data_IF_875697422976
#
_entry.id   IF_875697422976
#
_cell.length_a   1.000
_cell.length_b   1.000
_cell.length_c   1.000
_cell.angle_alpha   90.00
_cell.angle_beta   90.00
_cell.angle_gamma   90.00
#
_symmetry.space_group_name_H-M   'P 1'
#
loop_
_entity.id
_entity.type
_entity.pdbx_description
1 polymer ?
#
# COMPACT_ATOMS: atom_id res chain seq x y z
N UNK A 1 -1.08 -12.31 4.27
CA UNK A 1 -1.06 -13.28 2.40
C UNK A 1 -0.18 -14.85 2.60
N UNK A 2 -1.07 -15.93 2.02
CA UNK A 2 -0.14 -17.31 2.10
C UNK A 2 0.67 -17.16 1.18
N UNK A 3 1.86 -17.29 1.86
CA UNK A 3 3.46 -17.24 0.81
C UNK A 3 3.34 -18.18 -0.21
N UNK A 4 2.30 -18.90 -0.96
CA UNK A 4 2.49 -19.90 -1.99
C UNK A 4 1.18 -19.40 -2.92
N UNK A 5 0.06 -18.98 -2.12
CA UNK A 5 -0.75 -18.81 -2.80
C UNK A 5 -1.47 -17.15 -3.36
N UNK A 6 -0.95 -15.98 -2.72
CA UNK A 6 -1.48 -14.87 -2.27
C UNK A 6 -2.93 -14.41 -1.20
N UNK A 7 -3.82 -14.01 -2.01
CA UNK A 7 -4.96 -13.74 -1.10
C UNK A 7 -6.04 -15.10 -1.23
N UNK A 8 -6.19 -15.58 -0.02
CA UNK A 8 -7.30 -16.58 -0.04
C UNK A 8 -8.92 -15.88 0.95
N UNK A 9 -9.53 -16.40 0.56
CA UNK A 9 -11.02 -15.87 1.33
C UNK A 9 -11.37 -16.60 1.94
N UNK A 10 -11.97 -16.61 3.02
CA UNK A 10 -12.96 -17.21 4.16
C UNK A 10 -14.02 -16.44 4.16
N UNK A 11 -14.99 -17.16 4.54
CA UNK A 11 -16.44 -16.66 5.23
C UNK A 11 -16.29 -17.31 6.76
N UNK A 12 -17.14 -16.41 7.69
CA UNK A 12 -17.00 -16.52 9.09
C UNK A 12 -18.68 -16.28 9.44
N UNK A 13 -19.54 -17.48 9.71
CA UNK A 13 -20.74 -17.39 10.49
C UNK A 13 -20.99 -16.97 11.56
N UNK A 14 -21.27 -15.72 11.46
CA UNK A 14 -21.42 -15.36 12.77
C UNK A 14 -22.70 -15.88 13.74
N UNK A 15 -22.41 -17.54 13.98
CA UNK A 15 -23.61 -17.91 14.96
C UNK A 15 -23.03 -18.17 16.39
N UNK A 16 -23.62 -17.27 17.16
CA UNK A 16 -23.23 -17.56 18.55
C UNK A 16 -22.94 -18.48 19.51
N UNK A 17 -23.72 -19.62 18.90
CA UNK A 17 -24.37 -20.94 19.41
C UNK A 17 -23.57 -21.90 18.46
N UNK A 18 -22.10 -21.85 19.15
CA UNK A 18 -21.15 -22.97 18.10
C UNK A 18 -19.74 -22.64 18.24
N UNK A 19 -18.62 -23.39 18.07
CA UNK A 19 -17.51 -22.94 17.80
C UNK A 19 -17.45 -22.08 16.41
N UNK A 20 -16.57 -20.92 16.22
CA UNK A 20 -16.00 -20.53 15.04
C UNK A 20 -15.47 -21.11 13.93
N UNK A 21 -16.42 -20.82 12.55
CA UNK A 21 -16.04 -21.94 11.20
C UNK A 21 -15.25 -21.26 10.30
N UNK A 22 -14.34 -21.38 9.52
CA UNK A 22 -13.99 -20.32 8.39
C UNK A 22 -14.08 -21.58 7.53
N UNK A 23 -15.06 -21.26 6.32
CA UNK A 23 -15.24 -21.83 4.83
C UNK A 23 -14.32 -21.52 4.42
N UNK A 24 -13.99 -21.65 3.23
CA UNK A 24 -13.06 -21.39 2.15
C UNK A 24 -14.12 -20.49 0.96
N UNK A 25 -14.11 -19.93 0.47
CA UNK A 25 -14.62 -18.64 0.03
C UNK A 25 -14.29 -18.99 -1.69
N UNK A 26 -14.77 -19.06 -2.81
CA UNK A 26 -14.38 -19.21 -3.84
C UNK A 26 -15.01 -18.82 -5.17
N UNK A 27 -16.35 -18.45 -4.98
CA UNK A 27 -17.09 -17.29 -6.12
C UNK A 27 -17.56 -16.69 -5.41
N UNK A 28 -18.17 -16.14 -4.67
CA UNK A 28 -19.14 -14.56 -4.28
C UNK A 28 -17.84 -13.67 -4.14
N UNK A 29 -16.81 -13.97 -2.97
CA UNK A 29 -15.74 -12.74 -2.63
C UNK A 29 -15.11 -12.49 -3.80
N UNK A 30 -14.25 -13.72 -4.81
CA UNK A 30 -14.06 -13.57 -5.76
C UNK A 30 -14.34 -12.84 -7.16
N UNK A 31 -15.91 -12.66 -7.12
CA UNK A 31 -16.48 -11.28 -8.17
C UNK A 31 -16.03 -10.16 -8.00
N UNK A 32 -15.48 -10.04 -6.91
CA UNK A 32 -14.52 -8.06 -6.43
C UNK A 32 -13.01 -8.88 -6.17
N UNK A 33 -12.78 -9.44 -5.98
CA UNK A 33 -11.43 -9.81 -5.43
C UNK A 33 -10.43 -10.33 -6.77
N UNK A 34 -11.17 -11.29 -7.06
CA UNK A 34 -10.27 -11.62 -8.65
C UNK A 34 -10.89 -10.58 -9.82
N UNK A 35 -10.81 -9.38 -9.63
CA UNK A 35 -10.75 -8.59 -10.89
C UNK A 35 -9.94 -7.61 -11.33
N UNK A 36 -10.35 -6.54 -12.41
CA UNK A 36 -9.48 -5.66 -13.01
C UNK A 36 -8.19 -5.15 -11.81
N UNK A 37 -9.18 -4.28 -10.94
CA UNK A 37 -8.86 -3.53 -9.55
C UNK A 37 -8.27 -4.70 -8.83
N UNK A 38 -8.07 -5.50 -8.64
CA UNK A 38 -6.99 -6.99 -8.49
C UNK A 38 -6.03 -7.44 -9.37
N UNK A 39 -5.44 -6.48 -10.21
CA UNK A 39 -4.92 -7.37 -11.37
C UNK A 39 -5.39 -8.42 -12.11
N UNK A 40 -6.83 -8.66 -11.73
CA UNK A 40 -6.88 -10.19 -12.09
C UNK A 40 -6.38 -11.19 -11.31
N UNK A 41 -6.19 -11.01 -10.06
CA UNK A 41 -5.71 -12.17 -9.29
C UNK A 41 -6.28 -12.32 -8.01
N UNK A 42 -6.88 -13.64 -7.13
CA UNK A 42 -6.91 -12.93 -6.20
C UNK A 42 -6.25 -12.62 -5.16
N UNK A 43 -6.98 -11.25 -4.57
CA UNK A 43 -6.00 -9.26 -4.17
C UNK A 43 -7.07 -9.30 -3.34
N UNK A 44 -6.99 -8.06 -2.60
CA UNK A 44 -6.63 -7.10 -1.21
C UNK A 44 -7.47 -6.04 -2.46
N UNK A 45 -8.13 -5.54 -1.54
CA UNK A 45 -8.57 -4.06 -2.49
C UNK A 45 -9.00 -2.62 -1.42
N UNK A 46 -7.82 -1.73 -1.79
CA UNK A 46 -8.78 -0.58 -1.59
C UNK A 46 -9.13 0.38 -2.44
N UNK A 47 -10.59 0.94 -1.65
CA UNK A 47 -10.69 1.77 -2.45
C UNK A 47 -11.07 3.32 -2.00
N UNK A 48 -11.32 4.60 -3.04
CA UNK A 48 -11.57 5.57 -1.94
C UNK A 48 -13.15 6.36 -2.94
N UNK A 49 -13.68 5.84 -1.94
CA UNK A 49 -15.18 6.22 -2.35
C UNK A 49 -16.29 7.52 -1.56
N UNK A 50 -17.20 8.39 -2.08
CA UNK A 50 -17.98 8.84 -1.02
C UNK A 50 -18.95 7.72 -0.46
N UNK A 51 -18.96 7.63 0.65
CA UNK A 51 -19.48 6.87 1.75
C UNK A 51 -21.29 7.25 2.04
N UNK A 52 -22.26 6.64 2.06
CA UNK A 52 -23.25 7.33 2.23
C UNK A 52 -23.38 7.35 3.72
N UNK A 53 -24.52 8.07 4.49
CA UNK A 53 -24.74 8.19 6.18
C UNK A 53 -24.55 6.81 6.55
N UNK A 54 -24.70 5.39 6.09
CA UNK A 54 -24.65 3.97 6.35
C UNK A 54 -23.18 3.49 6.29
N UNK A 55 -22.50 3.91 6.07
CA UNK A 55 -21.44 3.34 5.08
C UNK A 55 -21.29 3.06 3.73
N UNK A 56 -22.37 2.81 2.81
CA UNK A 56 -22.57 2.47 1.74
C UNK A 56 -21.82 3.35 0.54
N UNK A 57 -21.34 2.36 -0.35
CA UNK A 57 -20.18 3.16 -1.45
C UNK A 57 -20.72 3.72 -2.41
N UNK A 58 -21.04 5.17 -2.59
CA UNK A 58 -21.88 5.88 -3.63
C UNK A 58 -21.17 5.59 -4.49
N UNK A 59 -19.68 7.12 -4.78
CA UNK A 59 -19.31 7.49 -5.74
C UNK A 59 -17.97 6.85 -5.39
N UNK A 60 -17.33 6.64 -6.60
CA UNK A 60 -16.01 6.28 -6.83
C UNK A 60 -15.18 7.89 -6.68
N UNK A 61 -14.29 8.23 -6.04
CA UNK A 61 -13.19 9.56 -6.03
C UNK A 61 -12.22 9.73 -6.87
N UNK A 62 -11.75 8.20 -7.33
CA UNK A 62 -10.92 8.35 -8.57
C UNK A 62 -11.11 6.74 -8.57
N UNK A 63 -10.81 6.41 -10.12
CA UNK A 63 -11.16 5.24 -10.97
C UNK A 63 -10.15 4.12 -10.11
N UNK A 64 -10.19 2.88 -10.03
CA UNK A 64 -9.59 1.80 -9.79
C UNK A 64 -9.45 1.35 -8.27
N UNK A 65 -7.59 0.92 -8.04
CA UNK A 65 -7.06 0.54 -7.06
C UNK A 65 -7.10 1.70 -6.15
N UNK A 66 -6.63 2.35 -5.03
CA UNK A 66 -5.93 3.52 -4.58
C UNK A 66 -4.47 2.91 -4.29
N UNK A 67 -3.68 3.55 -4.26
CA UNK A 67 -2.06 3.22 -4.22
C UNK A 67 -1.24 4.82 -4.45
N UNK A 68 -0.38 4.07 -3.80
CA UNK A 68 0.55 4.83 -3.73
C UNK A 68 1.01 5.97 -4.60
N UNK A 69 0.44 5.54 -6.08
CA UNK A 69 0.44 6.93 -7.25
C UNK A 69 -0.51 7.36 -7.14
N UNK A 70 -1.59 7.17 -6.43
CA UNK A 70 -3.03 7.58 -6.39
C UNK A 70 -2.52 9.22 -5.82
N UNK A 71 -2.97 10.23 -6.51
CA UNK A 71 -2.92 11.52 -5.98
C UNK A 71 -3.75 11.86 -4.52
N UNK A 72 -2.71 12.67 -4.02
CA UNK A 72 -2.91 12.41 -2.24
C UNK A 72 -4.26 12.91 -1.99
N UNK A 73 -4.56 14.12 -2.44
CA UNK A 73 -5.90 14.58 -2.42
C UNK A 73 -7.37 13.77 -3.04
N UNK A 74 -6.74 12.47 -3.41
CA UNK A 74 -7.92 11.58 -4.00
C UNK A 74 -7.99 10.14 -2.93
N UNK A 75 -7.51 10.50 -2.25
CA UNK A 75 -7.23 8.89 -1.18
C UNK A 75 -8.14 8.99 0.04
N UNK A 76 -8.29 7.63 0.18
CA UNK A 76 -9.46 7.48 1.75
C UNK A 76 -10.68 7.95 1.64
N UNK A 77 -11.33 8.32 0.72
CA UNK A 77 -12.44 8.70 0.52
C UNK A 77 -13.30 7.02 1.45
N UNK A 78 -14.49 7.37 2.41
CA UNK A 78 -15.28 6.25 3.21
C UNK A 78 -14.21 5.60 3.74
N UNK A 79 -12.81 6.50 4.29
CA UNK A 79 -12.68 5.95 5.46
C UNK A 79 -12.48 7.06 6.63
N UNK A 80 -12.07 6.54 7.94
CA UNK A 80 -12.02 7.69 8.74
C UNK A 80 -10.04 7.60 8.91
N UNK A 81 -9.78 8.99 9.09
CA UNK A 81 -8.53 9.26 9.10
C UNK A 81 -7.67 10.29 9.94
N UNK A 82 -6.84 9.71 11.04
CA UNK A 82 -6.30 10.69 11.86
C UNK A 82 -4.79 11.14 11.42
N UNK A 83 -4.37 12.30 12.02
CA UNK A 83 -2.87 12.77 11.19
C UNK A 83 -3.24 14.32 11.20
N UNK A 84 -2.30 14.48 11.09
CA UNK A 84 -1.72 16.10 10.13
C UNK A 84 -0.61 15.64 8.81
N UNK A 85 -1.16 16.58 8.07
CA UNK A 85 -0.31 16.71 7.05
C UNK A 85 -0.74 18.28 6.33
N UNK A 86 0.54 18.42 5.23
CA UNK A 86 0.36 19.74 4.34
C UNK A 86 -1.56 20.49 3.94
N UNK A 87 -1.52 21.14 2.45
CA UNK A 87 -2.43 22.29 2.73
C UNK A 87 -3.46 21.39 1.64
N UNK A 88 -3.38 20.95 0.45
CA UNK A 88 -4.05 19.92 -0.42
C UNK A 88 -4.94 19.05 0.17
N UNK A 89 -4.95 18.32 1.32
CA UNK A 89 -5.90 17.48 2.43
C UNK A 89 -5.61 16.12 1.41
N UNK A 90 -6.86 15.55 2.10
CA UNK A 90 -7.43 13.91 1.63
C UNK A 90 -8.94 13.89 1.39
N UNK A 91 -9.56 13.27 0.86
CA UNK A 91 -10.98 12.87 1.09
C UNK A 91 -11.51 11.92 2.12
N UNK A 92 -10.54 11.48 3.13
CA UNK A 92 -10.82 10.92 3.89
C UNK A 92 -11.75 11.59 5.17
N UNK A 93 -12.62 11.18 6.03
CA UNK A 93 -13.56 11.55 6.84
C UNK A 93 -14.57 12.39 6.35
N UNK A 94 -14.93 12.44 4.98
CA UNK A 94 -15.87 13.19 4.58
C UNK A 94 -16.96 11.67 4.50
N UNK A 95 -18.35 11.78 4.37
CA UNK A 95 -19.61 11.54 4.42
C UNK A 95 -20.77 11.89 3.49
N UNK A 96 -21.14 11.35 2.92
CA UNK A 96 -22.71 11.83 2.09
C UNK A 96 -23.69 11.67 3.12
N UNK A 97 -24.54 13.05 3.82
CA UNK A 97 -25.70 12.64 4.59
C UNK A 97 -27.04 12.19 4.01
N UNK A 98 -27.06 11.85 3.04
CA UNK A 98 -27.98 11.37 2.05
C UNK A 98 -27.61 9.64 1.99
N UNK A 99 -28.82 8.78 1.85
CA UNK A 99 -28.70 7.12 1.81
C UNK A 99 -28.61 7.32 -0.41
N UNK A 100 -27.33 6.73 -0.68
CA UNK A 100 -26.79 6.13 -2.11
C UNK A 100 -28.62 6.27 -2.91
N UNK A 101 -29.39 5.54 -2.32
CA UNK A 101 -30.97 5.42 -3.17
C UNK A 101 -31.67 7.16 -3.29
N UNK A 102 -31.22 7.78 -2.49
CA UNK A 102 -32.04 8.99 -2.76
C UNK A 102 -31.50 9.98 -3.35
N UNK A 103 -30.12 9.78 -3.91
CA UNK A 103 -29.09 10.56 -4.79
C UNK A 103 -29.47 10.81 -6.56
N UNK A 104 -30.39 11.63 -6.59
CA UNK A 104 -30.83 11.86 -7.74
C UNK A 104 -29.70 11.88 -8.51
N UNK A 105 -28.56 12.57 -8.82
CA UNK A 105 -27.39 12.95 -9.39
C UNK A 105 -26.06 12.68 -9.51
N UNK A 106 -25.99 11.09 -9.35
CA UNK A 106 -25.09 10.74 -8.98
C UNK A 106 -23.61 10.86 -9.33
N UNK A 107 -24.08 11.58 -11.02
CA UNK A 107 -22.65 11.81 -11.78
C UNK A 107 -21.92 13.44 -11.02
N UNK A 108 -23.03 14.17 -10.48
CA UNK A 108 -22.25 15.35 -10.24
C UNK A 108 -22.32 15.77 -8.66
N UNK A 109 -23.06 14.24 -7.90
CA UNK A 109 -23.39 14.78 -6.86
C UNK A 109 -21.62 14.57 -5.64
N UNK A 110 -20.36 14.16 -6.72
CA UNK A 110 -19.24 14.43 -6.02
C UNK A 110 -18.59 15.77 -5.82
N UNK A 111 -18.94 16.20 -7.10
CA UNK A 111 -18.40 17.81 -6.74
C UNK A 111 -19.25 18.69 -6.04
N UNK A 112 -20.09 18.04 -4.90
CA UNK A 112 -20.79 19.28 -4.50
C UNK A 112 -20.28 18.96 -2.93
N UNK A 113 -19.55 18.40 -2.88
CA UNK A 113 -18.27 18.07 -1.32
C UNK A 113 -17.08 18.75 -1.63
N UNK A 114 -17.10 19.38 -0.54
CA UNK A 114 -15.14 19.66 -0.16
C UNK A 114 -14.70 18.19 0.27
N UNK A 115 -14.03 17.48 -0.39
CA UNK A 115 -13.39 16.34 0.09
C UNK A 115 -12.46 16.17 0.97
N UNK A 116 -11.99 17.49 1.10
CA UNK A 116 -10.67 18.17 1.61
C UNK A 116 -10.99 18.60 2.98
N UNK A 117 -12.19 18.94 3.66
CA UNK A 117 -13.07 19.69 4.62
C UNK A 117 -12.31 18.83 6.15
N UNK A 118 -12.46 17.40 5.46
CA UNK A 118 -11.96 16.60 6.52
C UNK A 118 -10.52 16.16 7.05
N UNK A 119 -9.63 16.76 6.38
CA UNK A 119 -8.28 16.52 6.48
C UNK A 119 -7.38 17.19 8.19
N UNK A 120 -6.33 16.94 8.15
CA UNK A 120 -5.83 17.15 9.69
C UNK A 120 -6.47 16.97 10.98
N UNK A 121 -7.77 15.69 11.02
CA UNK A 121 -8.14 15.29 12.39
C UNK A 121 -7.26 14.26 13.15
N UNK A 122 -7.08 15.04 14.18
CA UNK A 122 -6.61 14.30 15.08
C UNK A 122 -7.37 13.15 16.19
N UNK A 123 -8.41 13.60 16.38
CA UNK A 123 -9.24 12.49 17.26
C UNK A 123 -10.71 12.35 16.76
N UNK A 124 -11.08 10.95 16.60
CA UNK A 124 -12.53 10.54 16.24
C UNK A 124 -13.98 10.39 17.24
N UNK A 125 -13.41 11.13 18.24
CA UNK A 125 -14.43 10.68 19.38
C UNK A 125 -15.58 11.49 19.34
N UNK A 126 -15.61 13.07 18.39
CA UNK A 126 -16.61 13.48 18.13
C UNK A 126 -17.61 12.70 16.57
N UNK A 127 -16.93 11.85 16.13
CA UNK A 127 -17.62 10.78 15.00
C UNK A 127 -18.25 10.16 15.38
N UNK A 128 -17.86 9.14 16.45
CA UNK A 128 -18.08 7.90 17.70
C UNK A 128 -17.59 7.42 19.02
N UNK A 129 -18.52 6.56 19.58
CA UNK A 129 -17.61 6.28 20.83
C UNK A 129 -16.29 5.12 20.17
N UNK A 130 -15.10 5.69 20.38
CA UNK A 130 -13.59 5.23 20.37
C UNK A 130 -13.51 4.27 21.01
N UNK A 131 -13.74 4.19 22.66
CA UNK A 131 -13.50 3.57 23.26
C UNK A 131 -14.23 2.01 22.86
N UNK A 132 -14.99 1.49 22.00
CA UNK A 132 -15.37 0.17 21.54
C UNK A 132 -14.35 -0.41 20.48
N UNK A 133 -13.06 0.35 20.02
CA UNK A 133 -11.73 -0.25 19.10
C UNK A 133 -10.63 -0.46 19.90
N UNK A 134 -10.12 -1.24 19.31
CA UNK A 134 -8.77 -1.60 19.80
C UNK A 134 -7.87 -0.34 20.22
N UNK A 135 -7.83 0.25 19.32
CA UNK A 135 -6.87 1.87 19.09
C UNK A 135 -8.17 2.61 18.76
N UNK A 136 -7.85 4.38 19.17
CA UNK A 136 -8.96 5.38 19.04
C UNK A 136 -8.28 5.77 17.41
N UNK A 137 -7.62 5.43 16.93
CA UNK A 137 -6.35 5.65 15.54
C UNK A 137 -7.06 4.98 14.42
N UNK A 138 -7.04 6.03 12.95
CA UNK A 138 -6.82 5.71 11.66
C UNK A 138 -6.02 6.48 11.25
N UNK A 139 -4.63 5.43 11.44
CA UNK A 139 -3.54 6.39 11.36
C UNK A 139 -2.87 6.97 10.30
N UNK A 140 -2.75 8.20 9.66
CA UNK A 140 -2.53 8.54 8.16
C UNK A 140 -1.28 7.80 7.43
N UNK A 141 -0.34 7.68 8.22
CA UNK A 141 0.95 7.06 7.94
C UNK A 141 0.83 5.56 7.45
N UNK A 142 -0.30 5.01 8.53
CA UNK A 142 -0.66 3.68 8.79
C UNK A 142 -1.13 3.66 7.04
N UNK A 143 -2.59 4.27 6.82
CA UNK A 143 -3.14 4.31 5.71
C UNK A 143 -2.34 4.17 4.41
N UNK A 144 -0.91 5.04 4.51
CA UNK A 144 -0.14 5.24 3.56
C UNK A 144 0.68 3.82 3.16
N UNK A 145 1.34 3.22 4.21
CA UNK A 145 1.66 1.89 4.03
C UNK A 145 0.58 0.64 3.30
N UNK A 146 -0.51 0.73 3.66
CA UNK A 146 -1.67 -0.08 4.16
C UNK A 146 -1.54 0.12 2.02
N UNK A 147 -1.91 1.20 1.49
CA UNK A 147 -2.13 1.19 0.24
C UNK A 147 -1.17 1.10 -0.50
N UNK A 148 0.28 0.93 -0.21
CA UNK A 148 1.61 0.28 -1.06
C UNK A 148 0.96 -1.02 -0.44
N UNK A 149 0.99 -1.67 0.49
CA UNK A 149 1.09 -2.88 0.97
C UNK A 149 0.04 -3.95 -0.32
N UNK A 150 -1.14 -3.11 -0.65
CA UNK A 150 -2.41 -3.59 -0.64
C UNK A 150 -1.63 -4.33 -2.74
N UNK A 151 -1.36 -2.90 -3.70
CA UNK A 151 -0.60 -3.25 -4.27
C UNK A 151 0.46 -3.94 -4.91
N UNK A 152 1.46 -4.00 -3.85
CA UNK A 152 2.66 -4.88 -4.05
C UNK A 152 2.13 -6.19 -3.80
N UNK A 153 1.23 -6.46 -2.73
CA UNK A 153 0.72 -7.80 -2.56
C UNK A 153 0.00 -8.66 -4.08
N UNK A 154 -0.57 -7.87 -4.65
CA UNK A 154 -1.80 -8.04 -5.53
C UNK A 154 -0.08 -8.16 -6.77
N UNK A 155 0.55 -7.90 -6.96
CA UNK A 155 1.32 -7.93 -8.28
C UNK A 155 2.12 -9.31 -7.81
N UNK A 156 2.88 -9.19 -6.77
CA UNK A 156 3.54 -10.56 -6.22
C UNK A 156 2.47 -11.72 -6.82
N UNK A 157 1.26 -11.89 -6.46
CA UNK A 157 0.60 -12.76 -6.38
C UNK A 157 0.45 -12.68 -8.08
N UNK A 158 0.30 -11.69 -8.81
CA UNK A 158 0.37 -12.04 -9.93
C UNK A 158 1.18 -12.52 -10.86
N UNK A 159 2.71 -11.96 -10.55
CA UNK A 159 4.16 -12.58 -11.13
C UNK A 159 4.20 -13.87 -11.11
N UNK A 160 3.87 -14.43 -9.39
CA UNK A 160 3.56 -16.20 -9.26
C UNK A 160 2.59 -16.47 -10.31
N UNK A 161 1.88 -16.46 -10.62
CA UNK A 161 0.41 -16.93 -11.64
C UNK A 161 0.88 -16.91 -13.29
N UNK A 162 0.98 -15.75 -13.48
CA UNK A 162 1.39 -15.65 -15.10
C UNK A 162 2.50 -15.74 -15.50
N UNK A 163 3.48 -15.55 -14.79
CA UNK A 163 4.66 -15.40 -15.50
C UNK A 163 5.15 -13.84 -16.08
N UNK A 164 4.06 -13.03 -15.34
CA UNK A 164 3.58 -11.32 -16.06
C UNK A 164 5.17 -10.73 -15.58
N UNK A 165 5.20 -9.57 -16.64
CA UNK A 165 6.41 -9.04 -16.78
C UNK A 165 6.90 -8.75 -15.46
N UNK A 166 7.90 -9.22 -14.73
CA UNK A 166 8.67 -8.87 -13.53
C UNK A 166 8.90 -7.81 -13.27
N UNK A 167 8.83 -6.96 -14.46
CA UNK A 167 9.24 -5.28 -14.71
C UNK A 167 8.35 -4.56 -13.63
N UNK A 168 6.98 -4.73 -13.66
CA UNK A 168 5.74 -3.99 -13.12
C UNK A 168 6.24 -4.11 -11.91
N UNK A 169 6.11 -4.96 -11.41
CA UNK A 169 6.28 -5.74 -9.95
C UNK A 169 7.88 -4.76 -9.10
N UNK A 170 8.86 -4.79 -10.32
CA UNK A 170 10.30 -3.99 -10.01
C UNK A 170 9.64 -2.63 -10.09
N UNK A 171 9.05 -1.88 -10.35
CA UNK A 171 8.58 -0.17 -10.59
C UNK A 171 7.63 0.13 -9.47
N UNK A 172 6.57 -1.12 -9.03
CA UNK A 172 6.23 -1.09 -8.04
C UNK A 172 7.28 -0.43 -6.62
N UNK A 173 8.25 -1.44 -6.69
CA UNK A 173 8.47 -1.72 -5.59
C UNK A 173 9.36 -0.33 -5.55
N UNK A 174 9.97 -0.14 -6.54
CA UNK A 174 10.92 1.14 -6.59
C UNK A 174 9.88 2.79 -6.44
N UNK A 175 8.81 2.37 -5.98
CA UNK A 175 7.77 3.84 -5.96
C UNK A 175 8.03 5.01 -7.00
N UNK A 176 7.88 3.76 -8.11
CA UNK A 176 7.56 4.29 -9.36
C UNK A 176 6.42 5.49 -9.92
N UNK A 177 6.19 6.54 -9.94
CA UNK A 177 5.50 7.41 -10.36
C UNK A 177 4.82 7.62 -8.84
N UNK A 178 5.11 7.64 -7.45
CA UNK A 178 4.68 7.82 -6.17
C UNK A 178 4.01 9.16 -6.24
N UNK A 179 3.19 9.17 -5.89
CA UNK A 179 2.38 10.76 -5.32
C UNK A 179 3.38 11.83 -4.48
N UNK A 180 3.88 13.05 -4.94
CA UNK A 180 4.23 13.73 -3.90
C UNK A 180 3.23 14.07 -2.72
N UNK A 181 3.78 14.37 -1.65
CA UNK A 181 3.14 14.10 -0.93
C UNK A 181 2.80 16.08 -0.64
N UNK A 182 1.60 16.26 0.01
CA UNK A 182 1.53 17.70 0.16
C UNK A 182 1.94 18.77 1.60
N UNK A 183 2.89 17.81 2.08
CA UNK A 183 3.22 18.69 3.00
C UNK A 183 3.87 17.49 3.89
N UNK A 184 4.99 18.23 4.96
CA UNK A 184 5.15 16.68 6.39
C UNK A 184 3.47 16.29 6.55
N UNK A 185 4.05 14.80 7.13
CA UNK A 185 2.90 14.03 7.53
C UNK A 185 3.19 13.88 8.83
N UNK A 186 2.32 13.37 9.82
CA UNK A 186 2.39 13.11 10.70
C UNK A 186 1.13 12.30 11.34
N UNK A 187 1.52 10.73 11.66
CA UNK A 187 0.63 10.06 12.41
C UNK A 187 0.03 10.15 13.78
N UNK A 188 -1.06 9.44 14.49
CA UNK A 188 -1.27 10.58 15.55
C UNK A 188 -1.46 8.83 16.55
N UNK A 189 -0.44 7.76 16.16
CA UNK A 189 -0.18 7.09 16.57
C UNK A 189 1.18 6.20 16.44
N UNK A 190 1.77 5.24 17.87
CA UNK A 190 2.95 4.92 17.57
C UNK A 190 3.52 3.97 16.49
N UNK A 191 2.33 3.83 15.57
CA UNK A 191 2.68 3.34 14.57
C UNK A 191 3.95 3.55 13.95
N UNK A 192 4.83 5.05 13.73
CA UNK A 192 5.94 5.15 12.63
C UNK A 192 7.25 4.54 13.44
N UNK A 193 7.30 4.26 14.73
CA UNK A 193 8.07 3.88 15.95
C UNK A 193 8.06 2.04 15.81
N UNK A 194 7.00 1.51 16.03
CA UNK A 194 6.46 0.17 16.09
C UNK A 194 6.75 -0.45 14.00
N UNK A 195 6.47 0.07 13.41
CA UNK A 195 6.77 -0.35 11.80
C UNK A 195 8.26 -0.01 11.92
N UNK A 196 9.15 0.63 12.01
CA UNK A 196 10.18 1.15 11.71
C UNK A 196 11.62 -0.11 12.47
N UNK A 197 10.94 -0.27 13.66
CA UNK A 197 11.60 -1.16 14.55
C UNK A 197 11.73 -2.90 14.20
N UNK A 198 10.69 -2.98 13.47
CA UNK A 198 10.03 -4.21 12.90
C UNK A 198 11.56 -4.20 11.28
N UNK A 199 12.30 -4.18 10.99
CA UNK A 199 12.64 -4.18 9.78
C UNK A 199 14.38 -4.83 10.52
N UNK A 200 14.72 -5.34 9.46
CA UNK A 200 16.37 -5.59 9.53
C UNK A 200 17.16 -4.38 9.26
N UNK A 201 18.50 -3.89 9.54
CA UNK A 201 19.03 -2.61 9.01
C UNK A 201 20.19 -3.34 9.18
N UNK A 202 21.16 -2.39 8.36
CA UNK A 202 22.74 -2.34 7.98
C UNK A 202 23.23 -2.10 9.24
N UNK A 203 24.52 -1.98 9.62
CA UNK A 203 25.54 -1.60 10.46
C UNK A 203 25.88 -0.39 10.51
N UNK A 204 24.79 0.43 9.80
CA UNK A 204 24.84 2.24 9.87
C UNK A 204 23.47 2.21 10.44
N UNK A 205 22.53 1.04 10.65
CA UNK A 205 21.48 1.28 11.21
C UNK A 205 20.14 1.75 10.57
N UNK A 206 20.53 1.81 8.92
CA UNK A 206 19.67 2.19 7.83
C UNK A 206 18.59 0.93 7.74
N UNK A 207 17.30 1.51 7.10
CA UNK A 207 16.39 0.39 6.77
C UNK A 207 15.68 0.45 5.75
N UNK A 208 15.30 -0.15 5.03
CA UNK A 208 13.88 -0.07 3.92
C UNK A 208 12.65 0.22 4.28
N UNK A 209 12.39 0.44 5.97
CA UNK A 209 11.35 0.81 7.00
C UNK A 209 11.68 2.03 7.30
N UNK A 210 12.77 2.30 7.10
CA UNK A 210 12.76 3.95 7.65
C UNK A 210 12.04 4.84 6.91
N UNK A 211 11.05 6.10 7.42
CA UNK A 211 10.16 7.17 6.54
C UNK A 211 11.09 8.03 6.96
N UNK A 212 10.69 9.06 5.45
CA UNK A 212 10.78 10.23 5.21
C UNK A 212 9.76 11.09 5.72
N UNK A 213 8.62 10.97 5.36
CA UNK A 213 7.21 12.05 5.87
C UNK A 213 7.45 12.99 5.33
N UNK A 214 8.12 13.90 4.88
CA UNK A 214 8.31 14.82 4.42
C UNK A 214 7.82 15.28 2.71
N UNK A 215 8.39 14.50 2.12
CA UNK A 215 8.35 14.71 0.46
C UNK A 215 7.73 13.24 -0.14
N UNK A 216 8.08 12.05 0.50
CA UNK A 216 7.61 10.80 0.24
C UNK A 216 7.59 9.76 1.32
N UNK A 217 7.02 8.50 1.18
CA UNK A 217 6.79 7.28 2.39
C UNK A 217 8.14 7.06 2.54
N UNK A 218 8.80 6.49 2.23
CA UNK A 218 9.80 5.87 2.47
C UNK A 218 11.47 6.84 2.59
N UNK A 219 12.24 6.71 3.20
CA UNK A 219 13.75 7.32 3.08
C UNK A 219 14.18 6.83 2.09
N UNK A 220 14.18 5.14 1.60
CA UNK A 220 14.74 4.89 1.32
C UNK A 220 14.03 3.91 0.01
N UNK A 221 13.50 4.61 -1.31
CA UNK A 221 12.35 4.07 -1.87
C UNK A 221 12.65 2.65 -2.51
N UNK A 222 12.80 1.25 -1.68
CA UNK A 222 12.65 0.49 -2.03
C UNK A 222 11.12 -0.17 -1.11
N UNK A 223 9.91 -1.09 -1.55
CA UNK A 223 9.40 -1.50 -0.53
C UNK A 223 9.90 -2.67 0.40
N UNK A 224 9.51 -2.15 1.42
CA UNK A 224 9.96 -3.55 2.76
C UNK A 224 9.82 -4.87 2.61
N UNK A 225 8.56 -5.09 1.60
CA UNK A 225 7.47 -6.40 1.28
C UNK A 225 8.82 -7.03 0.47
N UNK A 226 10.03 -6.31 0.04
CA UNK A 226 10.86 -7.54 -0.63
C UNK A 226 11.66 -8.40 0.85
N UNK A 227 11.47 -8.15 1.86
CA UNK A 227 11.59 -9.16 3.22
C UNK A 227 10.28 -10.25 3.65
N UNK A 228 9.36 -9.96 2.76
CA UNK A 228 7.82 -10.63 2.92
C UNK A 228 8.13 -11.93 2.63
N UNK A 229 7.45 -13.40 3.62
CA UNK A 229 7.32 -14.67 3.01
C UNK A 229 6.46 -14.81 1.34
N UNK A 230 5.66 -14.47 1.25
CA UNK A 230 5.34 -14.35 -0.08
C UNK A 230 6.43 -13.64 -1.48
N UNK A 231 6.72 -12.37 -0.94
CA UNK A 231 8.40 -12.49 -2.08
C UNK A 231 9.44 -13.43 -2.06
N UNK A 232 9.80 -14.06 -1.00
CA UNK A 232 10.69 -15.22 -0.81
C UNK A 232 10.20 -16.36 -1.37
N UNK A 233 8.74 -17.02 -1.10
CA UNK A 233 8.74 -17.76 -2.03
C UNK A 233 8.01 -17.97 -3.78
N UNK A 234 8.27 -16.49 -4.60
CA UNK A 234 8.02 -16.90 -6.07
C UNK A 234 9.14 -17.71 -6.46
N UNK A 235 8.55 -18.06 -7.62
CA UNK A 235 9.91 -18.78 -8.29
C UNK A 235 11.17 -18.53 -8.33
N UNK A 236 12.49 -19.21 -8.51
CA UNK A 236 13.43 -18.72 -8.28
C UNK A 236 13.69 -17.93 -9.84
N UNK A 237 12.95 -17.97 -11.03
CA UNK A 237 13.28 -17.36 -12.38
C UNK A 237 13.22 -15.79 -12.05
N UNK A 238 11.77 -16.19 -11.56
CA UNK A 238 11.41 -14.64 -10.90
C UNK A 238 11.98 -13.74 -10.13
N UNK A 239 12.16 -14.37 -9.00
CA UNK A 239 13.35 -13.64 -7.79
C UNK A 239 14.50 -13.69 -8.37
N UNK A 240 15.66 -13.94 -9.47
CA UNK A 240 16.69 -13.86 -10.16
C UNK A 240 16.47 -12.68 -10.71
N UNK A 241 15.74 -12.83 -11.55
CA UNK A 241 15.25 -11.62 -13.00
C UNK A 241 15.06 -10.26 -12.05
N UNK A 242 14.35 -10.57 -11.14
CA UNK A 242 13.86 -8.91 -9.74
C UNK A 242 15.44 -8.72 -9.48
N UNK A 243 15.92 -9.45 -8.25
CA UNK A 243 17.34 -9.19 -8.29
C UNK A 243 18.30 -8.86 -9.38
N UNK A 244 18.43 -9.07 -10.58
CA UNK A 244 19.22 -8.51 -11.54
C UNK A 244 19.06 -7.20 -12.18
N UNK A 245 17.63 -7.27 -12.20
CA UNK A 245 17.00 -5.97 -12.33
C UNK A 245 17.20 -4.84 -11.31
N UNK A 246 17.32 -5.35 -10.46
CA UNK A 246 17.17 -4.04 -9.09
C UNK A 246 19.08 -4.00 -9.09
N UNK A 247 19.98 -5.01 -9.23
CA UNK A 247 21.07 -4.79 -9.41
C UNK A 247 21.83 -3.52 -10.75
N UNK A 248 21.18 -3.74 -11.76
CA UNK A 248 21.14 -3.16 -12.88
C UNK A 248 20.58 -1.39 -12.36
N UNK A 249 19.74 -1.37 -12.08
CA UNK A 249 18.88 -0.24 -11.71
C UNK A 249 19.93 0.89 -10.45
N UNK A 250 20.33 -0.17 -9.34
CA UNK A 250 21.11 0.57 -8.28
C UNK A 250 22.33 1.02 -8.71
N UNK A 251 22.89 0.43 -9.70
CA UNK A 251 24.52 0.61 -10.23
C UNK A 251 24.93 1.53 -11.14
N UNK A 252 23.57 1.61 -12.72
CA UNK A 252 23.76 2.45 -13.41
C UNK A 252 24.09 3.69 -13.03
N UNK A 253 25.23 4.31 -13.64
CA UNK A 253 25.89 5.49 -14.12
C UNK A 253 24.18 6.28 -13.69
N UNK A 254 23.70 6.34 -15.10
CA UNK A 254 23.06 7.26 -15.89
C UNK A 254 21.05 6.32 -15.81
N UNK A 255 20.10 5.90 -14.92
CA UNK A 255 19.13 5.67 -14.69
C UNK A 255 17.90 6.00 -15.83
N UNK A 256 17.35 5.02 -16.71
CA UNK A 256 16.47 5.03 -17.29
C UNK A 256 15.53 5.94 -16.87
N UNK A 257 14.67 6.68 -17.55
CA UNK A 257 13.39 8.25 -17.50
C UNK A 257 12.62 7.73 -16.19
N UNK A 258 12.07 6.17 -15.82
CA UNK A 258 11.16 5.65 -15.03
C UNK A 258 11.88 5.67 -13.31
N UNK A 259 13.40 6.02 -13.59
CA UNK A 259 14.24 5.67 -11.93
C UNK A 259 14.73 6.63 -11.61
N UNK A 260 14.94 8.26 -12.17
CA UNK A 260 15.48 8.95 -12.63
C UNK A 260 15.08 9.78 -10.50
N UNK A 261 13.66 10.09 -10.17
CA UNK A 261 13.31 10.18 -8.97
C UNK A 261 14.34 9.43 -7.87
N UNK A 262 14.93 8.18 -8.51
CA UNK A 262 16.13 7.72 -6.97
C UNK A 262 17.23 8.63 -7.33
N UNK A 263 17.32 9.20 -6.89
CA UNK A 263 19.01 9.99 -6.81
C UNK A 263 20.27 9.08 -6.65
N UNK A 264 21.72 8.94 -7.69
CA UNK A 264 22.36 8.48 -6.92
C UNK A 264 22.90 7.77 -5.44
N UNK A 265 22.78 8.66 -4.59
CA UNK A 265 22.61 8.53 -3.42
C UNK A 265 21.77 7.44 -2.48
N UNK A 266 20.29 7.98 -2.95
CA UNK A 266 19.33 6.96 -2.67
C UNK A 266 19.72 5.10 -3.18
N UNK A 267 19.91 5.21 -4.17
CA UNK A 267 20.08 3.96 -4.95
C UNK A 267 21.37 3.21 -4.77
N UNK A 268 22.88 3.85 -4.22
CA UNK A 268 23.84 3.55 -3.52
C UNK A 268 23.35 2.99 -1.88
N UNK A 269 22.63 3.51 -1.18
CA UNK A 269 22.04 3.24 0.20
C UNK A 269 20.92 1.76 0.01
N UNK A 270 20.11 1.86 -1.06
CA UNK A 270 19.13 0.54 -1.14
C UNK A 270 19.93 -0.39 -1.49
N UNK A 271 21.32 -0.32 -2.54
CA UNK A 271 21.81 -1.17 -2.30
C UNK A 271 22.75 -2.36 -1.96
N UNK A 272 23.65 -0.87 -0.79
CA UNK A 272 23.94 -1.22 0.71
C UNK A 272 23.07 -2.00 1.10
N UNK A 273 21.62 -1.51 1.79
CA UNK A 273 21.10 -1.97 2.77
C UNK A 273 20.83 -3.52 2.32
N UNK A 274 20.18 -3.65 0.94
CA UNK A 274 20.37 -5.36 0.13
C UNK A 274 20.89 -5.95 0.24
N UNK A 275 22.62 -5.47 0.59
CA UNK A 275 24.02 -6.70 0.19
C UNK A 275 23.90 -6.84 1.80
N UNK A 276 23.54 -6.00 2.48
CA UNK A 276 23.74 -6.44 4.78
C UNK A 276 22.41 -6.75 4.60
N UNK A 277 21.33 -7.16 4.43
CA UNK A 277 20.05 -7.72 4.68
C UNK A 277 19.20 -8.42 3.94
N UNK A 278 19.54 -8.50 3.29
CA UNK A 278 19.17 -9.83 1.79
C UNK A 278 20.30 -10.72 1.42
N UNK A 279 20.33 -11.61 2.03
CA UNK A 279 21.27 -12.91 1.69
C UNK A 279 20.78 -12.90 0.23
N UNK A 280 19.68 -13.59 0.06
CA UNK A 280 19.73 -13.98 -1.57
C UNK A 280 19.90 -13.14 -2.38
N UNK A 281 19.69 -11.53 -2.44
CA UNK A 281 20.01 -10.51 -3.03
C UNK A 281 22.02 -10.42 -3.15
N UNK A 282 22.30 -10.55 -2.39
CA UNK A 282 24.06 -10.55 -2.37
C UNK A 282 24.73 -11.79 -2.83
N UNK A 283 24.07 -12.92 -2.70
CA UNK A 283 24.82 -14.15 -3.57
C UNK A 283 24.53 -13.95 -4.89
N UNK A 284 23.21 -13.18 -5.41
CA UNK A 284 23.05 -13.25 -6.77
C UNK A 284 23.95 -12.11 -7.30
N UNK A 285 24.22 -11.03 -6.50
CA UNK A 285 25.54 -10.08 -7.12
C UNK A 285 26.27 -10.75 -7.26
N UNK A 286 26.83 -11.25 -6.29
CA UNK A 286 28.22 -12.23 -6.41
C UNK A 286 28.28 -13.26 -7.28
N UNK A 287 27.17 -13.50 -7.71
CA UNK A 287 27.10 -14.87 -8.86
C UNK A 287 27.38 -13.66 -10.61
N UNK A 288 26.82 -12.23 -10.21
CA UNK A 288 26.62 -11.65 -11.14
C UNK A 288 28.44 -11.09 -11.80
N UNK A 289 28.67 -10.98 -10.46
CA UNK A 289 30.54 -10.23 -10.70
C UNK A 289 31.27 -11.12 -11.54
N UNK A 290 31.20 -12.28 -11.18
CA UNK A 290 32.10 -13.42 -11.49
C UNK A 290 31.86 -13.80 -12.81
N UNK A 291 30.67 -13.11 -13.83
CA UNK A 291 30.88 -13.71 -15.27
C UNK A 291 31.55 -12.16 -15.72
#
# INVERSE_FOLDING_TARGET
MSPSRGAIFFTLSQNPEGPPRFEREGTTCLMCHESRITENVPGLIMRSVLADRLGYPTKEVHQGQTTDRTAFEKRWGGWYVTGTHGIQGHAGNTRAPELDSDIRDRSNYLSSFDLHAGGNVTDLSDNFDVERYLTPHSDIVSLMVLTHQVRIHNLITLVRRTRAPVDRLVRAMLFVDEATLPGPVQGTSTFVEDFTARGPSDSQGRSLRDFDLEQRLFRYPLSFLIYSNQFDALPHFALNHIYDRLGEILTVAEPGEDFVHLSAPDRRAIYDILLATKPAFADRMSEVEVR
#
